data_IF_385671039153
#
_entry.id   IF_385671039153
#
_cell.length_a   1.000
_cell.length_b   1.000
_cell.length_c   1.000
_cell.angle_alpha   90.00
_cell.angle_beta   90.00
_cell.angle_gamma   90.00
#
_symmetry.space_group_name_H-M   'P 1'
#
loop_
_entity.id
_entity.type
_entity.pdbx_description
1 polymer ?
#
# COMPACT_ATOMS: atom_id res chain seq x y z
N UNK A 1 -9.38 17.97 47.84
CA UNK A 1 -9.14 16.56 46.90
C UNK A 1 -9.99 16.68 45.51
N UNK A 2 -11.38 16.82 45.62
CA UNK A 2 -11.57 16.59 44.51
C UNK A 2 -11.45 17.73 43.09
N UNK A 3 -11.21 18.80 43.59
CA UNK A 3 -10.39 19.63 42.78
C UNK A 3 -9.03 19.43 42.28
N UNK A 4 -8.60 18.96 42.65
CA UNK A 4 -6.94 18.31 41.97
C UNK A 4 -7.46 16.95 41.56
N UNK A 5 -8.06 16.10 41.57
CA UNK A 5 -8.58 15.18 41.04
C UNK A 5 -8.93 15.25 39.10
N UNK A 6 -9.32 16.86 39.30
CA UNK A 6 -10.21 17.23 38.41
C UNK A 6 -9.50 17.80 37.41
N UNK A 7 -8.29 17.88 38.40
CA UNK A 7 -7.21 19.00 37.13
C UNK A 7 -6.15 17.63 36.74
N UNK A 8 -5.96 16.83 37.12
CA UNK A 8 -5.09 15.65 36.87
C UNK A 8 -5.81 14.56 35.62
N UNK A 9 -6.96 14.95 35.90
CA UNK A 9 -8.27 14.15 34.64
C UNK A 9 -8.09 15.08 33.38
N UNK A 10 -8.01 16.11 33.28
CA UNK A 10 -8.51 17.06 32.24
C UNK A 10 -6.52 17.30 32.06
N UNK A 11 -5.33 17.27 33.05
CA UNK A 11 -4.15 17.30 32.10
C UNK A 11 -3.82 15.55 31.18
N UNK A 12 -4.48 14.78 31.74
CA UNK A 12 -4.35 13.52 30.86
C UNK A 12 -5.20 13.04 29.87
N UNK A 13 -6.47 13.81 29.79
CA UNK A 13 -7.10 13.75 28.74
C UNK A 13 -6.07 14.76 27.74
N UNK A 14 -5.90 15.96 27.98
CA UNK A 14 -4.70 16.75 26.89
C UNK A 14 -4.08 16.31 26.33
N UNK A 15 -2.85 15.21 27.23
CA UNK A 15 -1.96 14.55 26.59
C UNK A 15 -2.23 13.29 25.74
N UNK A 16 -3.53 12.56 25.83
CA UNK A 16 -4.01 11.25 24.72
C UNK A 16 -4.18 12.28 23.68
N UNK A 17 -4.82 13.62 23.27
CA UNK A 17 -5.41 13.95 22.62
C UNK A 17 -3.92 14.70 21.21
N UNK A 18 -2.83 14.29 21.54
CA UNK A 18 -1.55 14.51 21.00
C UNK A 18 -1.32 13.95 19.81
N UNK A 19 -1.44 12.34 20.07
CA UNK A 19 -0.97 11.62 19.39
C UNK A 19 -1.58 10.64 18.59
N UNK A 20 -2.51 11.50 17.93
CA UNK A 20 -3.11 11.12 16.70
C UNK A 20 -2.60 11.51 15.48
N UNK A 21 -1.70 10.88 14.53
CA UNK A 21 -1.12 11.25 13.84
C UNK A 21 -1.83 10.70 12.62
N UNK A 22 -2.37 11.31 11.61
CA UNK A 22 -3.21 10.52 10.18
C UNK A 22 -2.45 10.21 9.69
N UNK A 23 -2.66 8.84 8.85
CA UNK A 23 -2.43 8.25 7.77
C UNK A 23 -1.82 8.73 6.97
N UNK A 24 -0.68 8.51 6.57
CA UNK A 24 0.12 8.91 5.24
C UNK A 24 -0.75 8.27 3.65
N UNK A 25 -1.61 7.57 3.78
CA UNK A 25 -2.43 6.98 2.57
C UNK A 25 -3.12 7.81 2.05
N UNK A 26 -2.99 8.96 1.13
CA UNK A 26 -4.03 9.76 1.00
C UNK A 26 -5.35 8.88 0.01
N UNK A 27 -6.35 9.09 0.35
CA UNK A 27 -7.92 8.80 -0.60
C UNK A 27 -7.67 8.53 -1.76
N UNK A 28 -7.00 9.69 -2.58
CA UNK A 28 -7.39 10.00 -3.69
C UNK A 28 -6.29 8.95 -4.74
N UNK A 29 -6.71 7.72 -4.91
CA UNK A 29 -6.20 6.83 -5.70
C UNK A 29 -6.09 6.78 -7.61
N UNK A 30 -6.95 8.34 -7.47
CA UNK A 30 -7.28 8.33 -9.25
C UNK A 30 -6.55 9.42 -9.69
N UNK A 31 -6.36 9.28 -11.27
CA UNK A 31 -5.55 10.68 -11.72
C UNK A 31 -6.35 11.34 -12.06
N UNK A 32 -6.14 13.20 -12.03
CA UNK A 32 -7.34 13.70 -12.03
C UNK A 32 -7.77 14.11 -13.56
N UNK A 33 -6.44 13.91 -13.68
CA UNK A 33 -6.52 14.38 -15.42
C UNK A 33 -6.11 12.94 -16.74
N UNK A 34 -6.94 12.02 -15.94
CA UNK A 34 -6.47 10.79 -16.73
C UNK A 34 -5.22 10.25 -16.76
N UNK A 35 -4.83 9.31 -17.59
CA UNK A 35 -3.82 8.46 -17.62
C UNK A 35 -2.70 9.46 -18.12
N UNK A 36 -1.34 9.60 -17.65
CA UNK A 36 -0.55 10.43 -18.35
C UNK A 36 -0.12 9.23 -19.67
N UNK A 37 -0.18 9.50 -20.69
CA UNK A 37 0.59 8.81 -21.62
C UNK A 37 1.60 10.28 -22.50
N UNK A 38 2.94 9.51 -22.32
CA UNK A 38 4.10 10.09 -23.07
C UNK A 38 4.78 9.45 -24.36
N UNK A 39 4.79 8.74 -24.17
CA UNK A 39 5.27 7.33 -25.52
C UNK A 39 4.02 6.16 -25.79
N UNK A 40 3.83 5.94 -26.72
CA UNK A 40 3.26 4.47 -27.36
C UNK A 40 2.85 3.47 -26.88
N UNK A 41 1.96 3.04 -26.11
CA UNK A 41 1.68 1.68 -24.69
C UNK A 41 2.90 0.89 -25.88
N UNK A 42 3.18 0.11 -24.78
CA UNK A 42 3.95 -1.79 -25.73
C UNK A 42 2.74 -2.17 -26.57
N UNK A 43 1.78 -2.31 -25.76
CA UNK A 43 0.29 -3.45 -26.29
C UNK A 43 -0.17 -2.49 -27.40
N UNK A 44 0.20 -1.08 -27.95
CA UNK A 44 -0.66 -0.91 -29.36
C UNK A 44 0.25 -1.41 -30.42
N UNK A 45 1.56 -1.45 -29.91
CA UNK A 45 2.29 -2.00 -31.48
C UNK A 45 3.16 -3.51 -31.17
N UNK A 46 3.28 -3.85 -30.25
CA UNK A 46 3.70 -5.61 -30.07
C UNK A 46 2.39 -6.20 -30.84
N UNK A 47 2.84 -7.73 -31.63
CA UNK A 47 2.26 -8.45 -32.21
C UNK A 47 1.90 -9.45 -31.14
N UNK A 48 1.14 -10.24 -31.11
CA UNK A 48 1.04 -11.28 -29.89
C UNK A 48 1.23 -12.70 -30.43
N UNK A 49 1.80 -12.81 -31.59
CA UNK A 49 2.22 -13.73 -32.31
C UNK A 49 4.13 -13.79 -31.54
N UNK A 50 4.44 -12.59 -31.05
CA UNK A 50 5.51 -12.06 -30.81
C UNK A 50 5.53 -12.37 -29.30
N UNK A 51 4.86 -12.57 -28.81
CA UNK A 51 5.07 -13.08 -27.31
C UNK A 51 5.09 -14.13 -26.91
N UNK A 52 6.29 -14.41 -25.60
CA UNK A 52 6.04 -15.53 -25.45
C UNK A 52 4.80 -16.40 -24.79
N UNK A 53 4.71 -18.01 -25.29
CA UNK A 53 3.59 -18.60 -24.53
C UNK A 53 3.23 -18.69 -22.92
N UNK A 54 4.44 -18.68 -22.61
CA UNK A 54 4.77 -18.81 -20.93
C UNK A 54 5.86 -17.94 -20.44
N UNK A 55 5.47 -16.88 -19.51
CA UNK A 55 6.30 -16.32 -19.19
C UNK A 55 6.08 -15.47 -17.42
N UNK A 56 7.40 -15.99 -16.53
CA UNK A 56 7.55 -15.24 -14.90
C UNK A 56 8.49 -14.33 -14.82
N UNK A 57 7.94 -13.44 -13.85
CA UNK A 57 9.18 -12.62 -13.41
C UNK A 57 9.89 -13.05 -12.36
N UNK A 58 9.77 -13.57 -12.15
CA UNK A 58 10.38 -15.11 -11.26
C UNK A 58 11.46 -15.63 -11.44
N UNK A 59 11.71 -15.94 -12.72
CA UNK A 59 13.36 -16.37 -13.57
C UNK A 59 13.11 -15.63 -15.49
N UNK A 60 13.76 -14.31 -15.19
CA UNK A 60 14.18 -13.84 -16.60
C UNK A 60 15.75 -13.69 -16.91
N UNK A 61 15.70 -15.01 -17.63
CA UNK A 61 17.03 -14.98 -18.04
C UNK A 61 18.11 -14.81 -17.03
N UNK A 62 17.03 -16.08 -15.60
CA UNK A 62 18.21 -16.44 -14.73
C UNK A 62 17.94 -15.49 -13.51
N UNK A 63 16.77 -14.02 -13.91
CA UNK A 63 17.25 -13.20 -12.66
C UNK A 63 15.78 -13.27 -11.97
N UNK A 64 15.54 -13.15 -10.42
CA UNK A 64 14.28 -12.79 -10.26
C UNK A 64 14.01 -11.32 -10.41
N UNK A 65 12.92 -11.59 -10.39
CA UNK A 65 12.25 -9.49 -10.25
C UNK A 65 11.35 -9.14 -9.30
N UNK A 66 10.62 -10.75 -8.51
CA UNK A 66 9.74 -10.06 -7.95
C UNK A 66 10.17 -9.76 -6.71
N UNK A 67 9.28 -8.78 -5.59
CA UNK A 67 9.71 -8.38 -4.19
C UNK A 67 9.45 -10.14 -3.78
N UNK A 68 10.18 -10.16 -2.32
CA UNK A 68 10.05 -11.35 -1.51
C UNK A 68 8.72 -11.01 -0.85
N UNK A 69 7.87 -12.46 -0.70
CA UNK A 69 6.36 -12.66 -0.13
C UNK A 69 6.53 -12.20 1.05
N UNK A 70 5.18 -10.81 1.77
CA UNK A 70 5.32 -10.53 2.99
C UNK A 70 4.22 -11.46 3.75
N UNK A 71 4.90 -12.04 5.18
CA UNK A 71 3.08 -12.65 5.55
C UNK A 71 2.43 -11.66 6.85
N UNK A 72 1.46 -10.33 6.87
CA UNK A 72 1.04 -9.57 7.61
C UNK A 72 0.42 -10.48 8.95
N UNK A 73 0.48 -11.99 9.32
CA UNK A 73 0.01 -12.55 10.46
C UNK A 73 0.92 -12.72 11.29
N UNK A 74 1.68 -12.44 11.48
CA UNK A 74 2.81 -12.89 12.34
C UNK A 74 3.90 -11.15 12.29
N UNK A 75 4.33 -10.26 13.67
CA UNK A 75 3.57 -10.73 15.26
C UNK A 75 2.65 -10.31 15.87
N UNK A 76 2.17 -9.11 15.27
CA UNK A 76 1.32 -8.05 15.28
C UNK A 76 0.54 -7.90 14.39
N UNK A 77 -1.19 -7.96 13.97
CA UNK A 77 -2.63 -7.86 13.66
C UNK A 77 -2.02 -6.03 13.50
N UNK A 78 -1.25 -5.19 13.05
CA UNK A 78 -1.36 -3.57 13.01
C UNK A 78 -2.46 -3.65 11.60
N UNK A 79 -3.40 -2.74 12.32
CA UNK A 79 -4.76 -2.44 11.55
C UNK A 79 -4.03 -1.45 10.42
N UNK A 80 -3.11 -2.17 9.28
CA UNK A 80 -2.97 -1.85 8.21
C UNK A 80 -3.16 -2.72 7.41
N UNK A 81 -4.55 -2.21 7.02
CA UNK A 81 -5.17 -3.22 5.77
C UNK A 81 -4.66 -2.75 4.42
N UNK A 82 -3.06 -1.73 4.21
CA UNK A 82 -2.51 -1.13 3.43
C UNK A 82 -1.11 -1.41 3.40
N UNK A 83 -0.64 -2.42 3.39
CA UNK A 83 0.57 -3.26 3.14
C UNK A 83 0.81 -4.41 2.17
N UNK A 84 -0.03 -5.31 2.80
CA UNK A 84 -0.45 -6.49 1.77
C UNK A 84 -1.61 -6.58 0.55
N UNK A 85 -2.30 -5.90 0.42
CA UNK A 85 -2.87 -5.82 -0.63
C UNK A 85 -3.07 -5.16 -1.93
N UNK A 86 -1.89 -5.34 -2.49
CA UNK A 86 -1.25 -5.45 -4.04
C UNK A 86 -0.99 -6.00 -4.53
N UNK A 87 -1.05 -7.31 -3.90
CA UNK A 87 -0.85 -8.80 -4.22
C UNK A 87 -2.10 -9.43 -4.76
N UNK A 88 -3.46 -9.64 -4.07
CA UNK A 88 -4.39 -9.93 -4.22
C UNK A 88 -5.59 -9.25 -5.16
N UNK A 89 -5.01 -8.14 -5.62
CA UNK A 89 -5.70 -7.51 -6.66
C UNK A 89 -5.58 -7.48 -7.75
N UNK A 90 -4.49 -8.28 -8.23
CA UNK A 90 -3.96 -8.63 -9.27
C UNK A 90 -4.39 -10.28 -9.95
N UNK A 91 -5.27 -10.87 -9.13
CA UNK A 91 -5.80 -12.15 -9.39
C UNK A 91 -7.31 -11.97 -9.25
N UNK A 92 -8.25 -11.19 -9.48
CA UNK A 92 -9.59 -11.26 -9.98
C UNK A 92 -9.61 -10.29 -11.07
#
# INVERSE_FOLDING_TARGET
MRSLLALALLSFALLQAAAASSPCRTEKTTFEHGERITDPLPHTYLNVADLPSQFSWEDKDGQNYLTPPRNQHIPQCKFDTITIRFISSIFE
#
